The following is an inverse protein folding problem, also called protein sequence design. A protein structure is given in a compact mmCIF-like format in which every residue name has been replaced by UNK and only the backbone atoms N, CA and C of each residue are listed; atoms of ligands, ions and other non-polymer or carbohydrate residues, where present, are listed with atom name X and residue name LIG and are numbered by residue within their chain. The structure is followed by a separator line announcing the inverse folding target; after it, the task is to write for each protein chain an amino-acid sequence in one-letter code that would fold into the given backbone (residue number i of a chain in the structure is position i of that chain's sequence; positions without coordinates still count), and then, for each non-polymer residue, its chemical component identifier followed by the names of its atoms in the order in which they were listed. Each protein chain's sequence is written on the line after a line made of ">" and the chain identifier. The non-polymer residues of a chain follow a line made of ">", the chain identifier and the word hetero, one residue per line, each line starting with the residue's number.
data_IF_940238619237
#
_entry.id   IF_940238619237
#
_cell.length_a   1.000
_cell.length_b   1.000
_cell.length_c   1.000
_cell.angle_alpha   90.00
_cell.angle_beta   90.00
_cell.angle_gamma   90.00
#
_symmetry.space_group_name_H-M   'P 1'
#
loop_
_entity.id
_entity.type
_entity.pdbx_description
1 polymer ?
#
# COMPACT_ATOMS: atom_id res chain seq x y z
N UNK A 1 -25.55 -52.28 -3.84
CA UNK A 1 -24.69 -51.41 -4.37
C UNK A 1 -25.07 -49.93 -3.83
N UNK A 2 -24.53 -49.90 -2.60
CA UNK A 2 -25.24 -48.32 -2.19
C UNK A 2 -24.09 -46.98 -2.95
N UNK A 3 -24.55 -46.07 -3.71
CA UNK A 3 -23.82 -44.90 -4.00
C UNK A 3 -23.92 -43.51 -3.31
N UNK A 4 -22.71 -43.68 -2.61
CA UNK A 4 -22.30 -42.70 -2.15
C UNK A 4 -22.32 -41.47 -2.65
N UNK A 5 -22.88 -40.30 -2.88
CA UNK A 5 -22.24 -38.99 -3.24
C UNK A 5 -21.83 -38.31 -2.18
N UNK A 6 -20.80 -37.91 -2.31
CA UNK A 6 -19.97 -36.91 -2.18
C UNK A 6 -19.85 -35.19 -2.45
N UNK A 7 -21.49 -34.95 -1.97
CA UNK A 7 -21.45 -33.39 -2.29
C UNK A 7 -19.80 -32.32 -1.59
N UNK A 8 -18.94 -32.44 -2.52
CA UNK A 8 -18.23 -31.19 -2.39
C UNK A 8 -18.34 -30.28 -2.04
N UNK A 9 -18.59 -29.72 -1.13
CA UNK A 9 -18.98 -27.87 -0.91
C UNK A 9 -17.62 -26.92 -1.32
N UNK A 10 -18.07 -26.46 -2.43
CA UNK A 10 -17.41 -25.14 -3.08
C UNK A 10 -17.59 -24.14 -1.87
N UNK A 11 -16.63 -24.08 -1.13
CA UNK A 11 -16.91 -22.36 -0.63
C UNK A 11 -15.60 -21.52 -1.44
N UNK A 12 -16.40 -20.73 -2.40
CA UNK A 12 -16.23 -19.76 -2.83
C UNK A 12 -16.29 -18.53 -2.12
N UNK A 13 -14.71 -18.38 -1.09
CA UNK A 13 -14.96 -17.10 0.03
C UNK A 13 -14.33 -15.93 -1.66
N UNK A 14 -15.39 -15.30 -1.51
CA UNK A 14 -15.00 -13.81 -2.24
C UNK A 14 -15.00 -13.07 -0.88
N UNK A 15 -13.94 -12.87 -0.50
CA UNK A 15 -14.10 -11.43 0.35
C UNK A 15 -13.75 -9.92 -0.52
N UNK A 16 -14.64 -9.10 -0.21
CA UNK A 16 -15.15 -7.87 -1.03
C UNK A 16 -13.98 -6.69 -0.14
N UNK A 17 -13.16 -6.22 -1.52
CA UNK A 17 -12.55 -4.97 -1.14
C UNK A 17 -13.14 -4.01 0.45
N UNK A 18 -12.26 -3.83 1.46
CA UNK A 18 -13.09 -2.88 1.81
C UNK A 18 -12.65 -1.39 1.62
N UNK A 19 -13.20 -0.68 0.75
CA UNK A 19 -12.88 0.92 0.16
C UNK A 19 -12.48 1.69 1.42
N UNK A 20 -11.24 2.07 2.18
CA UNK A 20 -11.59 2.85 2.83
C UNK A 20 -11.79 4.33 2.29
N UNK A 21 -12.86 4.80 2.73
CA UNK A 21 -12.93 6.75 1.93
C UNK A 21 -12.12 7.36 2.45
N UNK A 22 -11.61 8.25 1.32
CA UNK A 22 -11.03 9.08 1.68
C UNK A 22 -11.06 10.19 2.84
N UNK A 23 -10.43 10.38 4.17
CA UNK A 23 -10.40 11.48 4.74
C UNK A 23 -9.79 12.27 3.99
N UNK A 24 -10.47 13.92 3.38
CA UNK A 24 -9.81 14.76 3.27
C UNK A 24 -9.99 16.11 4.28
N UNK A 25 -9.38 16.63 4.79
CA UNK A 25 -9.34 17.10 5.86
C UNK A 25 -8.62 18.78 5.31
N UNK A 26 -9.66 19.56 5.72
CA UNK A 26 -9.15 21.17 5.14
C UNK A 26 -8.99 22.05 6.34
N UNK A 27 -8.18 22.31 6.30
CA UNK A 27 -8.02 22.93 8.14
C UNK A 27 -7.00 24.71 7.23
N UNK A 28 -8.16 25.49 7.83
CA UNK A 28 -7.19 26.69 8.25
C UNK A 28 -6.68 27.13 9.33
N UNK A 29 -5.41 27.02 9.60
CA UNK A 29 -4.68 27.24 10.69
C UNK A 29 -4.31 26.18 11.84
N UNK A 30 -4.29 25.15 11.45
CA UNK A 30 -4.34 23.89 12.10
C UNK A 30 -3.31 22.53 11.81
N UNK A 31 -3.72 21.59 12.32
CA UNK A 31 -2.83 20.26 11.98
C UNK A 31 -3.95 18.78 11.24
N UNK A 32 -3.71 18.67 9.97
CA UNK A 32 -3.93 17.59 9.23
C UNK A 32 -3.75 16.09 9.49
N UNK A 33 -4.01 14.87 9.80
CA UNK A 33 -4.01 14.07 10.43
C UNK A 33 -3.88 12.84 9.71
N UNK A 34 -4.02 12.19 8.64
CA UNK A 34 -4.22 11.08 7.79
C UNK A 34 -3.93 9.82 7.78
N UNK A 35 -4.66 8.88 8.72
CA UNK A 35 -3.89 7.83 8.93
C UNK A 35 -4.80 6.46 7.80
N UNK A 36 -4.53 5.73 7.39
CA UNK A 36 -5.21 4.40 6.10
C UNK A 36 -5.59 3.61 7.04
N UNK A 37 -5.33 3.41 8.36
CA UNK A 37 -6.08 2.09 9.35
C UNK A 37 -4.93 1.06 9.41
N UNK A 38 -5.65 -0.16 9.79
CA UNK A 38 -5.30 -1.35 9.50
C UNK A 38 -6.00 -1.84 8.50
N UNK A 39 -5.68 -2.88 7.24
CA UNK A 39 -6.45 -3.33 6.68
C UNK A 39 -5.75 -4.82 6.48
N UNK A 40 -6.73 -5.65 6.89
CA UNK A 40 -6.25 -7.20 6.85
C UNK A 40 -7.67 -7.59 5.57
N UNK A 41 -7.06 -8.52 4.34
CA UNK A 41 -7.71 -8.76 3.33
C UNK A 41 -7.25 -10.58 3.37
N UNK A 42 -7.99 -11.73 3.40
CA UNK A 42 -7.53 -13.01 3.43
C UNK A 42 -8.63 -14.01 2.77
N UNK A 43 -8.33 -14.23 1.95
CA UNK A 43 -8.77 -15.71 0.64
C UNK A 43 -8.24 -17.03 1.55
N UNK A 44 -8.70 -18.21 1.56
CA UNK A 44 -8.62 -19.21 1.52
C UNK A 44 -9.47 -20.15 1.34
N UNK A 45 -8.86 -21.19 0.43
CA UNK A 45 -9.37 -22.06 -0.15
C UNK A 45 -8.89 -22.81 -1.32
N UNK A 46 -9.39 -23.66 -2.40
CA UNK A 46 -9.01 -24.03 -3.28
C UNK A 46 -8.73 -23.11 -4.79
N UNK A 47 -9.77 -22.39 -4.62
CA UNK A 47 -9.64 -21.15 -5.30
C UNK A 47 -9.61 -19.74 -4.76
N UNK A 48 -8.54 -19.56 -4.13
CA UNK A 48 -8.29 -18.49 -3.25
C UNK A 48 -7.95 -16.96 -4.24
N UNK A 49 -8.77 -15.69 -3.85
CA UNK A 49 -8.72 -14.53 -4.30
C UNK A 49 -8.64 -13.56 -3.08
N UNK A 50 -7.71 -12.89 -3.47
CA UNK A 50 -7.74 -11.67 -2.41
C UNK A 50 -7.26 -10.55 -3.28
N UNK A 51 -8.52 -9.76 -3.15
CA UNK A 51 -7.57 -7.89 -3.99
C UNK A 51 -8.07 -6.95 -2.45
N UNK A 52 -6.78 -6.10 -3.05
CA UNK A 52 -7.41 -4.71 -1.91
C UNK A 52 -6.91 -3.81 -2.45
N UNK A 53 -7.53 -2.63 -2.38
CA UNK A 53 -7.20 -1.29 -2.63
C UNK A 53 -7.41 -0.54 -1.48
N UNK A 54 -6.32 0.56 -1.49
CA UNK A 54 -6.25 1.31 -0.38
C UNK A 54 -5.98 2.70 -0.32
N UNK A 55 -6.71 3.59 -0.34
CA UNK A 55 -6.62 5.31 -1.05
C UNK A 55 -6.03 5.96 0.62
N UNK A 56 -5.59 6.18 0.80
CA UNK A 56 -5.43 7.79 1.27
C UNK A 56 -4.62 8.73 1.20
N UNK A 57 -5.70 9.98 1.85
CA UNK A 57 -5.72 11.10 0.92
C UNK A 57 -5.33 12.17 2.76
N UNK A 58 -4.29 12.92 2.16
CA UNK A 58 -4.17 13.99 3.16
C UNK A 58 -5.14 15.54 2.78
N UNK A 59 -5.62 16.19 3.73
CA UNK A 59 -5.89 17.39 3.80
C UNK A 59 -5.15 18.53 3.56
N UNK A 60 -5.24 19.78 3.30
CA UNK A 60 -4.21 21.07 3.31
C UNK A 60 -4.08 21.42 4.76
N UNK A 61 -3.41 22.02 4.90
CA UNK A 61 -2.57 22.80 6.17
C UNK A 61 -2.24 24.22 5.96
N UNK A 62 -3.11 24.89 6.13
CA UNK A 62 -2.21 26.63 5.74
C UNK A 62 -1.94 27.23 7.15
N UNK A 63 -1.15 27.78 6.68
CA UNK A 63 -0.25 28.99 7.82
C UNK A 63 0.39 28.65 9.31
N UNK A 64 0.08 27.92 10.12
CA UNK A 64 0.79 27.21 10.89
C UNK A 64 0.69 26.02 10.90
N UNK A 65 0.21 25.23 9.73
CA UNK A 65 -0.33 23.90 9.78
C UNK A 65 0.65 23.15 9.89
N UNK A 66 0.76 21.68 10.19
CA UNK A 66 1.38 20.79 9.43
C UNK A 66 0.48 19.52 9.46
N UNK A 67 1.25 18.60 7.89
CA UNK A 67 0.17 17.36 7.35
C UNK A 67 0.77 16.19 7.82
N UNK A 68 0.69 15.43 7.91
CA UNK A 68 0.97 13.40 8.41
C UNK A 68 -0.30 13.15 7.53
N UNK A 69 0.55 12.12 6.73
CA UNK A 69 -0.70 11.13 5.78
C UNK A 69 0.69 9.93 6.47
N UNK A 70 0.21 8.87 6.70
CA UNK A 70 0.14 7.47 6.66
C UNK A 70 -0.43 6.30 6.02
N UNK A 71 0.17 5.34 5.26
CA UNK A 71 -0.77 4.95 4.79
C UNK A 71 -1.00 3.57 5.50
N UNK A 72 -1.04 3.77 6.70
CA UNK A 72 -1.42 2.25 7.41
C UNK A 72 -0.87 1.39 7.53
N UNK A 73 -1.45 0.17 7.61
CA UNK A 73 -0.96 -1.29 7.63
C UNK A 73 -1.94 -2.03 6.56
N UNK A 74 -1.17 -2.19 5.71
CA UNK A 74 -2.13 -2.82 5.03
C UNK A 74 -1.84 -4.63 4.75
N UNK A 75 -2.38 -5.31 4.75
CA UNK A 75 -2.21 -6.80 4.57
C UNK A 75 -3.10 -7.53 3.94
N UNK A 76 -2.48 -8.31 2.63
CA UNK A 76 -3.57 -9.10 1.81
C UNK A 76 -2.83 -10.28 1.25
N UNK A 77 -3.44 -11.32 2.12
CA UNK A 77 -3.16 -12.71 1.75
C UNK A 77 -3.94 -13.58 0.99
N UNK A 78 -2.97 -14.57 0.10
CA UNK A 78 -4.17 -15.66 -0.40
C UNK A 78 -3.75 -16.90 -0.12
N UNK A 79 -4.26 -18.10 0.36
CA UNK A 79 -3.93 -19.07 0.70
C UNK A 79 -4.62 -20.40 -0.15
N UNK A 80 -3.99 -21.01 -0.78
CA UNK A 80 -4.61 -21.99 -1.10
C UNK A 80 -4.00 -22.77 -2.52
N UNK A 81 -5.05 -23.74 -3.54
CA UNK A 81 -4.49 -24.55 -4.97
C UNK A 81 -4.04 -23.43 -5.92
N UNK A 82 -5.02 -22.30 -6.33
CA UNK A 82 -4.69 -21.53 -7.30
C UNK A 82 -5.06 -20.03 -6.25
N UNK A 83 -3.75 -19.64 -5.91
CA UNK A 83 -4.14 -18.46 -4.89
C UNK A 83 -3.57 -17.03 -5.78
N UNK A 84 -4.35 -16.01 -5.77
CA UNK A 84 -3.97 -14.77 -5.84
C UNK A 84 -4.14 -13.89 -5.01
N UNK A 85 -2.74 -12.86 -5.00
CA UNK A 85 -3.47 -11.48 -3.35
C UNK A 85 -2.96 -10.48 -4.75
N UNK A 86 -3.45 -9.63 -4.89
CA UNK A 86 -3.72 -8.48 -5.44
C UNK A 86 -3.65 -7.26 -4.63
N UNK A 87 -2.58 -6.10 -4.63
CA UNK A 87 -3.05 -5.23 -3.79
C UNK A 87 -2.50 -4.08 -4.02
N UNK A 88 -2.93 -2.51 -3.89
CA UNK A 88 -3.02 -1.38 -4.42
C UNK A 88 -3.33 -0.85 -3.61
N UNK A 89 -2.25 -0.42 -3.20
CA UNK A 89 -2.15 1.16 -2.11
C UNK A 89 -1.53 2.60 -2.66
N UNK A 90 -2.36 3.71 -2.41
CA UNK A 90 -2.50 4.90 -3.04
C UNK A 90 -2.50 5.37 -1.61
N UNK A 91 -0.91 6.40 -0.97
CA UNK A 91 -0.95 7.53 -0.59
C UNK A 91 -0.45 9.27 -0.40
N UNK A 92 -1.57 9.71 -0.31
CA UNK A 92 -1.43 10.87 -0.95
C UNK A 92 -1.07 11.77 0.18
N UNK A 93 0.08 12.91 0.57
CA UNK A 93 0.24 13.93 0.98
C UNK A 93 -0.55 15.58 0.75
N UNK A 94 -0.49 15.80 1.83
CA UNK A 94 -1.35 17.36 1.48
C UNK A 94 -0.50 18.36 1.58
N UNK A 95 -0.84 19.57 1.16
CA UNK A 95 0.16 20.80 1.73
C UNK A 95 0.05 21.74 2.68
N UNK A 96 1.62 22.52 3.28
CA UNK A 96 1.39 23.09 4.23
C UNK A 96 1.92 24.13 4.12
N UNK A 97 1.35 25.29 4.45
CA UNK A 97 1.88 26.56 3.97
C UNK A 97 2.12 27.62 5.40
N UNK A 98 2.97 28.39 4.88
CA UNK A 98 3.48 29.22 6.47
C UNK A 98 4.93 28.46 6.99
N UNK A 99 4.86 28.49 8.07
CA UNK A 99 5.64 27.22 8.66
C UNK A 99 5.10 25.95 9.08
N UNK A 100 4.39 25.49 8.28
CA UNK A 100 4.20 24.24 8.05
C UNK A 100 4.91 23.05 7.75
N UNK A 101 4.63 21.87 8.16
CA UNK A 101 5.48 20.62 7.81
C UNK A 101 4.38 19.74 7.43
N UNK A 102 4.92 18.73 6.44
CA UNK A 102 4.37 17.40 5.28
C UNK A 102 5.46 16.43 5.85
N UNK A 103 4.64 15.68 6.22
CA UNK A 103 5.08 14.08 6.40
C UNK A 103 4.30 13.48 5.68
N UNK A 104 4.96 12.70 4.46
CA UNK A 104 4.65 11.17 4.01
C UNK A 104 5.00 10.18 4.32
N UNK A 105 4.23 8.90 4.60
CA UNK A 105 4.20 7.59 4.29
C UNK A 105 3.27 6.83 3.82
N UNK A 106 4.23 5.58 3.48
CA UNK A 106 3.29 4.79 2.57
C UNK A 106 3.10 3.80 2.95
N UNK A 107 3.41 3.40 4.41
CA UNK A 107 3.09 3.00 5.47
C UNK A 107 3.79 1.12 5.51
N UNK A 108 2.78 0.44 6.12
CA UNK A 108 3.47 -1.02 5.72
C UNK A 108 2.24 -1.83 5.23
N UNK A 109 2.68 -2.43 4.08
CA UNK A 109 2.18 -3.26 3.37
C UNK A 109 3.13 -4.80 3.29
N UNK A 110 2.27 -5.32 2.99
CA UNK A 110 2.42 -6.86 2.62
C UNK A 110 1.83 -7.57 1.83
N UNK A 111 2.53 -8.27 0.97
CA UNK A 111 0.98 -8.65 -0.23
C UNK A 111 1.84 -10.16 -0.06
N UNK A 112 0.87 -11.74 0.47
CA UNK A 112 0.88 -12.81 0.29
C UNK A 112 -0.06 -13.88 -0.75
N UNK A 113 0.75 -14.22 -1.49
CA UNK A 113 -0.05 -15.40 -2.24
C UNK A 113 1.23 -17.11 -1.99
N UNK A 114 0.20 -17.98 -1.59
CA UNK A 114 0.85 -19.28 -1.07
C UNK A 114 -0.23 -20.30 -1.50
N UNK A 115 0.38 -21.45 -2.26
CA UNK A 115 -0.09 -22.59 -3.28
C UNK A 115 0.39 -23.08 -4.07
N UNK A 116 -0.42 -23.95 -4.53
CA UNK A 116 0.53 -24.65 -6.34
C UNK A 116 0.71 -23.84 -7.38
N UNK A 117 -0.50 -22.89 -7.98
CA UNK A 117 -0.11 -22.07 -8.44
C UNK A 117 -0.29 -20.30 -7.96
N UNK A 118 0.76 -19.75 -7.33
CA UNK A 118 0.95 -18.80 -6.45
C UNK A 118 0.86 -17.32 -7.65
N UNK A 119 0.31 -16.56 -7.18
CA UNK A 119 0.67 -15.07 -7.83
C UNK A 119 0.63 -14.18 -6.66
N UNK A 120 1.45 -12.82 -6.29
CA UNK A 120 1.29 -11.85 -5.59
C UNK A 120 1.75 -10.49 -6.01
N UNK A 121 0.77 -9.76 -6.61
CA UNK A 121 0.82 -8.47 -7.09
C UNK A 121 0.84 -7.53 -6.24
N UNK A 122 1.55 -6.01 -6.33
CA UNK A 122 1.49 -5.47 -5.41
C UNK A 122 1.87 -4.19 -5.60
N UNK A 123 0.95 -2.89 -6.04
CA UNK A 123 1.34 -1.34 -6.93
C UNK A 123 1.15 -0.62 -5.62
N UNK A 124 2.13 0.17 -5.38
CA UNK A 124 2.29 0.86 -4.05
C UNK A 124 2.86 2.49 -4.75
N UNK A 125 1.97 3.87 -4.76
CA UNK A 125 2.35 4.31 -4.97
C UNK A 125 1.93 5.58 -3.58
N UNK A 126 3.39 6.89 -3.66
CA UNK A 126 3.47 7.19 -2.97
C UNK A 126 3.66 8.89 -2.93
N UNK A 127 2.78 10.40 -2.65
CA UNK A 127 3.40 11.08 -3.02
C UNK A 127 2.93 12.41 -2.32
N UNK A 128 4.12 12.69 -1.96
CA UNK A 128 4.39 13.84 -0.84
C UNK A 128 4.07 15.39 -0.85
N UNK A 129 3.39 15.92 -0.55
CA UNK A 129 3.05 17.54 -0.44
C UNK A 129 4.06 18.39 -0.51
N UNK A 130 3.33 19.64 -0.17
CA UNK A 130 4.22 20.49 -0.24
C UNK A 130 4.46 21.45 1.00
N UNK A 131 5.34 22.43 1.29
CA UNK A 131 5.82 23.09 2.46
C UNK A 131 6.41 23.78 1.95
N UNK A 132 5.33 25.14 2.50
CA UNK A 132 6.11 26.36 1.96
C UNK A 132 6.79 27.53 3.51
N UNK A 133 7.61 29.11 3.28
CA UNK A 133 8.10 29.68 4.49
C UNK A 133 9.18 28.85 5.20
N UNK A 134 8.95 28.27 6.30
CA UNK A 134 9.95 27.78 6.86
C UNK A 134 9.91 26.12 6.92
N UNK A 135 8.72 26.03 6.34
CA UNK A 135 8.37 24.21 6.21
C UNK A 135 9.17 23.15 5.54
N UNK A 136 9.29 21.91 6.52
CA UNK A 136 9.62 20.79 5.50
C UNK A 136 8.93 19.65 4.88
N UNK A 137 9.09 19.15 3.88
CA UNK A 137 8.77 17.89 3.16
C UNK A 137 9.51 17.27 3.54
N UNK A 138 8.74 15.94 3.99
CA UNK A 138 9.42 14.07 4.07
C UNK A 138 8.34 13.35 3.45
N UNK A 139 8.74 12.70 1.77
CA UNK A 139 8.20 11.64 1.87
C UNK A 139 8.87 10.43 2.10
N UNK A 140 8.67 8.92 1.87
CA UNK A 140 8.69 8.27 2.18
C UNK A 140 7.66 6.70 1.69
N UNK A 141 8.40 6.25 0.93
CA UNK A 141 7.44 4.79 0.37
C UNK A 141 6.95 3.45 1.36
N UNK A 142 6.97 3.42 2.64
CA UNK A 142 7.07 2.73 3.50
C UNK A 142 8.16 1.33 3.61
N UNK A 143 7.35 0.62 4.16
CA UNK A 143 7.80 -0.84 4.32
C UNK A 143 6.65 -1.61 3.60
N UNK A 144 7.15 -2.60 2.24
CA UNK A 144 6.46 -3.18 1.19
C UNK A 144 7.39 -4.66 1.02
N UNK A 145 6.28 -5.69 1.73
CA UNK A 145 6.47 -6.94 1.38
C UNK A 145 5.77 -7.66 0.34
N UNK A 146 6.47 -8.13 -0.99
CA UNK A 146 5.38 -8.78 -1.71
C UNK A 146 6.52 -10.11 -1.99
N UNK A 147 5.22 -11.10 -1.30
CA UNK A 147 5.96 -13.15 -1.34
C UNK A 147 4.23 -13.84 -2.20
N UNK A 148 5.42 -14.55 -3.56
CA UNK A 148 4.71 -15.34 -3.43
C UNK A 148 5.23 -17.00 -3.30
N UNK A 149 5.10 -17.94 -2.75
CA UNK A 149 5.26 -19.03 -2.52
C UNK A 149 4.33 -20.42 -2.48
N UNK A 150 5.65 -20.91 -3.34
CA UNK A 150 4.34 -22.32 -4.07
C UNK A 150 4.70 -23.02 -5.67
N UNK A 151 4.20 -23.86 -5.95
CA UNK A 151 4.61 -24.56 -7.00
C UNK A 151 5.40 -24.08 -8.49
N UNK A 152 4.44 -23.06 -9.03
CA UNK A 152 3.90 -21.91 -9.76
C UNK A 152 4.16 -20.44 -9.15
N UNK A 153 4.98 -20.11 -8.68
CA UNK A 153 4.74 -18.48 -8.01
C UNK A 153 5.45 -17.43 -8.59
N UNK A 154 4.92 -16.43 -8.82
CA UNK A 154 5.40 -15.23 -9.39
C UNK A 154 4.48 -14.20 -7.70
N UNK A 155 5.94 -13.10 -8.32
CA UNK A 155 5.58 -12.49 -7.12
C UNK A 155 6.17 -10.57 -8.05
N UNK A 156 5.51 -9.65 -8.52
CA UNK A 156 5.26 -8.62 -9.29
C UNK A 156 5.39 -7.63 -8.51
N UNK A 157 6.05 -6.28 -7.98
CA UNK A 157 6.32 -5.21 -7.32
C UNK A 157 6.57 -4.07 -8.26
N UNK A 158 5.50 -3.22 -8.07
CA UNK A 158 5.91 -1.65 -8.17
C UNK A 158 5.39 -0.87 -7.24
N UNK A 159 6.44 0.29 -6.91
CA UNK A 159 6.73 1.23 -5.84
C UNK A 159 6.81 2.17 -6.48
N UNK A 160 6.29 3.02 -6.34
CA UNK A 160 6.61 4.36 -7.08
C UNK A 160 5.84 5.65 -5.89
N UNK A 161 7.25 6.74 -5.31
CA UNK A 161 6.95 7.37 -4.37
C UNK A 161 7.79 8.73 -5.16
N UNK A 162 6.94 9.68 -4.65
CA UNK A 162 7.48 11.57 -5.34
C UNK A 162 7.05 12.18 -4.23
N UNK A 163 8.27 13.24 -4.37
CA UNK A 163 8.28 14.19 -3.16
C UNK A 163 7.45 15.48 -3.70
N UNK A 164 7.26 16.37 -2.52
CA UNK A 164 6.78 17.79 -2.75
C UNK A 164 7.94 18.73 -2.72
N UNK A 165 8.06 19.43 -2.75
CA UNK A 165 8.31 20.47 -2.36
C UNK A 165 8.52 22.04 -1.15
N UNK A 166 9.56 22.15 -1.13
CA UNK A 166 9.67 22.96 0.48
C UNK A 166 9.97 24.52 0.27
N UNK A 167 9.66 25.38 0.81
CA UNK A 167 9.85 26.90 0.43
C UNK A 167 10.96 27.14 1.60
N UNK A 168 11.05 28.16 1.28
CA UNK A 168 12.34 29.00 1.84
C UNK A 168 13.70 28.67 2.94
N UNK A 169 13.08 27.61 3.62
CA UNK A 169 13.91 27.51 4.53
C UNK A 169 13.48 25.89 4.60
N UNK A 170 13.14 25.35 3.81
CA UNK A 170 12.41 23.94 4.01
C UNK A 170 13.69 23.01 3.39
N UNK A 171 13.64 21.48 4.03
CA UNK A 171 13.97 20.36 3.46
C UNK A 171 12.91 19.76 2.86
N UNK A 172 13.74 19.38 1.65
CA UNK A 172 12.31 18.29 0.95
C UNK A 172 13.85 17.38 0.96
N UNK A 173 12.91 16.13 1.41
CA UNK A 173 13.60 14.90 1.60
C UNK A 173 12.30 13.55 1.08
N UNK A 174 12.56 12.66 0.00
CA UNK A 174 12.13 11.69 -0.71
C UNK A 174 12.91 10.38 -0.49
N UNK A 175 12.68 9.31 -0.13
CA UNK A 175 12.81 7.78 0.06
C UNK A 175 12.12 6.88 -0.48
N UNK A 176 12.47 5.73 -1.18
CA UNK A 176 11.87 5.10 -1.83
C UNK A 176 11.44 3.66 -0.29
N UNK A 177 11.79 3.79 0.43
CA UNK A 177 11.43 3.11 1.28
C UNK A 177 12.10 1.88 1.59
N UNK A 178 11.83 0.67 2.08
CA UNK A 178 12.12 -0.75 2.38
C UNK A 178 11.13 -1.83 1.21
N UNK A 179 12.09 -1.92 0.05
CA UNK A 179 10.90 -3.12 -0.21
C UNK A 179 11.47 -4.49 -0.85
N UNK A 180 10.83 -5.47 -0.40
CA UNK A 180 10.90 -6.67 -0.93
C UNK A 180 10.18 -7.12 -1.38
N UNK A 181 10.50 -7.80 -2.55
CA UNK A 181 10.13 -8.68 -3.38
C UNK A 181 10.91 -10.62 -3.29
N UNK A 182 9.97 -11.41 -3.58
CA UNK A 182 10.14 -12.91 -3.33
C UNK A 182 9.56 -13.66 -3.90
N UNK A 183 9.71 -14.32 -4.52
CA UNK A 183 9.03 -15.64 -5.50
C UNK A 183 9.71 -16.56 -4.76
N UNK A 184 9.19 -17.82 -4.06
CA UNK A 184 9.64 -19.08 -3.44
C UNK A 184 9.15 -20.52 -3.70
N UNK A 185 9.75 -21.65 -4.67
CA UNK A 185 8.81 -22.66 -5.18
C UNK A 185 9.95 -23.21 -6.48
N UNK A 186 9.05 -24.01 -7.34
CA UNK A 186 9.49 -24.24 -8.41
C UNK A 186 8.72 -23.25 -9.53
N UNK A 187 9.12 -23.07 -10.86
CA UNK A 187 8.87 -22.16 -11.47
C UNK A 187 8.83 -20.44 -10.95
N UNK A 188 9.90 -19.86 -9.73
CA UNK A 188 9.58 -19.07 -8.92
C UNK A 188 9.62 -17.87 -10.20
N UNK A 189 9.80 -16.62 -10.20
CA UNK A 189 9.54 -15.76 -10.75
C UNK A 189 9.04 -14.09 -9.68
N UNK A 190 9.86 -13.33 -9.52
CA UNK A 190 10.29 -11.57 -8.60
C UNK A 190 10.66 -10.82 -9.57
N UNK A 191 9.95 -9.92 -9.78
CA UNK A 191 9.91 -8.54 -10.45
C UNK A 191 9.71 -7.34 -9.50
N UNK A 192 10.52 -6.76 -9.62
CA UNK A 192 10.59 -5.47 -8.38
C UNK A 192 10.94 -4.21 -9.34
N UNK A 193 9.93 -3.20 -9.31
CA UNK A 193 10.70 -1.85 -9.93
C UNK A 193 10.14 -0.62 -8.84
N UNK A 194 11.15 -0.13 -8.50
CA UNK A 194 11.01 0.99 -7.44
C UNK A 194 11.39 2.24 -8.32
N UNK A 195 10.50 3.42 -8.28
CA UNK A 195 10.71 4.65 -8.64
C UNK A 195 10.52 5.89 -7.79
N UNK A 196 11.78 6.48 -7.54
CA UNK A 196 12.04 8.04 -6.36
C UNK A 196 11.87 8.78 -7.52
N UNK A 197 11.50 9.89 -6.91
CA UNK A 197 11.77 10.97 -7.52
C UNK A 197 11.02 12.05 -6.76
N UNK A 198 12.23 13.29 -6.56
CA UNK A 198 11.75 14.63 -5.58
C UNK A 198 11.86 15.74 -6.63
N UNK A 199 11.24 16.82 -6.70
CA UNK A 199 11.14 17.92 -6.91
C UNK A 199 11.28 18.88 -6.24
#
# INVERSE_FOLDING_TARGET
>A
MRATLFAGFAVLAVVAATAVTPASAQTTGGISITHGGNNLNTAKGKFSEADQAVTTLAGSASRHGKVVTNGGRNTNTALGKFSFAGQDVTTIGGDASGRGRVFTNGGLNTNTARGFASSATQSIATLGGSAFGNGRSITNGGHNTNLAAGRFSSADQQVVTLGGTAGRHGLNVVSGGNNRNAALGFGSSASQQVFTGGQ
#
